data_IF_483585592757
#
_entry.id   IF_483585592757
#
_cell.length_a   1.000
_cell.length_b   1.000
_cell.length_c   1.000
_cell.angle_alpha   90.00
_cell.angle_beta   90.00
_cell.angle_gamma   90.00
#
_symmetry.space_group_name_H-M   'P 1'
#
loop_
_entity.id
_entity.type
_entity.pdbx_description
1 polymer ?
#
# COMPACT_ATOMS: atom_id res chain seq x y z
N UNK A 1 -5.50 -9.72 12.52
CA UNK A 1 -3.96 -10.20 13.16
C UNK A 1 -4.21 -10.88 14.38
N UNK A 2 -4.20 -12.38 14.04
CA UNK A 2 -4.27 -13.04 15.20
C UNK A 2 -3.17 -13.65 16.01
N UNK A 3 -2.87 -14.37 16.93
CA UNK A 3 -1.90 -15.80 17.11
C UNK A 3 -0.65 -14.33 18.04
N UNK A 4 0.64 -15.04 18.11
CA UNK A 4 1.73 -14.70 18.87
C UNK A 4 2.16 -12.89 18.19
N UNK A 5 2.33 -12.89 17.13
CA UNK A 5 2.79 -12.07 16.31
C UNK A 5 1.78 -10.26 16.57
N UNK A 6 0.26 -10.65 16.55
CA UNK A 6 -0.61 -9.56 17.27
C UNK A 6 -0.24 -9.06 18.54
N UNK A 7 0.47 -9.96 19.36
CA UNK A 7 0.03 -9.37 20.41
C UNK A 7 1.79 -9.20 21.05
N UNK A 8 2.79 -9.41 20.21
CA UNK A 8 4.38 -8.85 20.20
C UNK A 8 4.00 -7.85 19.49
N UNK A 9 3.62 -7.81 18.55
CA UNK A 9 3.49 -5.74 17.67
C UNK A 9 2.77 -5.11 18.74
N UNK A 10 1.67 -5.39 19.26
CA UNK A 10 0.93 -4.19 20.41
C UNK A 10 1.87 -4.14 21.66
N UNK A 11 2.69 -5.10 22.46
CA UNK A 11 3.81 -5.25 23.27
C UNK A 11 4.71 -3.52 23.15
N UNK A 12 5.18 -4.12 21.75
CA UNK A 12 6.00 -3.01 21.38
C UNK A 12 5.65 -2.03 20.92
N UNK A 13 4.29 -1.63 20.72
CA UNK A 13 3.50 -0.16 20.55
C UNK A 13 3.55 0.24 21.99
N UNK A 14 3.28 -0.11 22.96
CA UNK A 14 3.11 -0.09 24.35
C UNK A 14 4.83 0.95 25.07
N UNK A 15 5.49 -0.05 24.18
CA UNK A 15 7.06 -0.17 24.33
C UNK A 15 7.50 1.85 23.93
N UNK A 16 7.03 1.95 22.13
CA UNK A 16 7.31 3.10 21.62
C UNK A 16 6.95 4.29 22.21
N UNK A 17 5.49 3.93 22.87
CA UNK A 17 4.57 5.54 23.27
C UNK A 17 4.97 5.49 24.98
N UNK A 18 5.91 5.00 25.55
CA UNK A 18 6.75 5.10 27.02
C UNK A 18 5.19 4.91 28.07
N UNK A 19 4.21 3.94 27.52
CA UNK A 19 2.76 4.42 27.71
C UNK A 19 2.89 4.06 29.67
N UNK A 20 2.72 4.81 30.75
CA UNK A 20 2.29 4.66 32.05
C UNK A 20 1.19 4.12 32.44
N UNK A 21 0.61 4.24 31.81
CA UNK A 21 -1.08 3.12 32.11
C UNK A 21 -1.63 2.60 31.01
N UNK A 22 -2.13 1.53 30.81
CA UNK A 22 -2.60 0.32 30.06
C UNK A 22 -4.30 0.36 30.45
N UNK A 23 -4.83 0.46 29.80
CA UNK A 23 -6.47 0.64 30.11
C UNK A 23 -6.81 -0.21 28.64
N UNK A 24 -7.17 -2.03 29.53
CA UNK A 24 -7.67 -3.01 28.77
C UNK A 24 -9.03 -2.75 28.71
N UNK A 25 -10.02 -2.72 27.75
CA UNK A 25 -11.35 -2.75 27.45
C UNK A 25 -11.68 -4.00 26.81
N UNK A 26 -12.40 -5.22 27.70
CA UNK A 26 -12.34 -6.45 27.34
C UNK A 26 -13.86 -7.19 27.80
N UNK A 27 -14.36 -7.40 27.07
CA UNK A 27 -15.54 -8.59 27.62
C UNK A 27 -15.10 -9.98 28.68
N UNK A 28 -14.07 -10.82 27.93
CA UNK A 28 -13.39 -11.94 27.80
C UNK A 28 -11.76 -11.47 28.00
N UNK A 29 -11.17 -12.73 28.60
CA UNK A 29 -9.89 -12.58 28.99
C UNK A 29 -8.86 -12.68 28.39
N UNK A 30 -9.59 -12.36 26.90
CA UNK A 30 -8.85 -12.43 25.13
C UNK A 30 -7.38 -11.08 25.26
N UNK A 31 -7.65 -10.28 26.36
CA UNK A 31 -5.76 -9.22 26.66
C UNK A 31 -5.03 -10.10 27.41
N UNK A 32 -5.24 -10.88 28.38
CA UNK A 32 -4.58 -11.27 29.21
C UNK A 32 -2.90 -11.58 28.43
N UNK A 33 -2.83 -12.13 27.05
CA UNK A 33 -1.28 -12.42 27.06
C UNK A 33 -0.41 -11.06 26.43
N UNK A 34 -1.25 -9.65 26.10
CA UNK A 34 -1.03 -8.57 25.79
C UNK A 34 -0.50 -8.13 27.27
N UNK A 35 -1.16 -7.93 28.15
CA UNK A 35 -1.12 -7.79 29.46
C UNK A 35 -0.11 -8.29 30.30
N UNK A 36 0.40 -9.78 29.88
CA UNK A 36 1.31 -10.10 30.83
C UNK A 36 2.97 -9.69 30.07
N UNK A 37 3.39 -9.60 28.51
CA UNK A 37 4.14 -8.83 28.20
C UNK A 37 4.33 -7.79 28.16
N UNK A 38 3.72 -7.08 28.32
CA UNK A 38 4.35 -5.69 29.24
C UNK A 38 4.17 -4.91 30.59
N UNK A 39 3.99 -6.34 31.63
CA UNK A 39 4.26 -6.49 33.08
C UNK A 39 5.48 -5.92 32.83
N UNK A 40 5.84 -5.33 34.28
CA UNK A 40 5.37 -4.48 35.33
C UNK A 40 4.15 -3.64 34.67
N UNK A 41 3.97 -2.76 33.96
CA UNK A 41 3.41 -1.76 33.71
C UNK A 41 2.07 -1.78 34.43
N UNK A 42 1.78 -0.33 34.98
CA UNK A 42 0.34 -0.56 35.72
C UNK A 42 -1.22 -0.94 34.58
N UNK A 43 -1.34 -1.58 34.86
CA UNK A 43 -2.74 -2.08 33.26
C UNK A 43 -4.04 -1.67 34.61
N UNK A 44 -5.04 -1.29 34.29
CA UNK A 44 -6.11 -1.00 34.79
C UNK A 44 -7.54 -1.79 33.31
N UNK A 45 -8.53 -2.72 33.88
CA UNK A 45 -9.36 -3.70 33.03
C UNK A 45 -10.75 -2.92 33.58
N UNK A 46 -11.30 -2.48 32.20
CA UNK A 46 -12.70 -2.52 31.95
C UNK A 46 -13.58 -2.92 31.47
N UNK A 47 -14.71 -3.03 31.64
CA UNK A 47 -15.75 -3.92 30.92
C UNK A 47 -16.35 -3.01 29.50
N UNK A 48 -16.48 -3.48 28.63
CA UNK A 48 -17.04 -2.95 27.17
C UNK A 48 -18.18 -2.52 27.87
N UNK A 49 -18.84 -1.45 27.44
CA UNK A 49 -19.91 -0.37 27.82
C UNK A 49 -21.02 -1.06 26.76
N UNK A 50 -21.92 -1.69 27.83
CA UNK A 50 -23.44 -2.66 27.42
C UNK A 50 -23.83 -1.94 26.01
N UNK A 51 -24.15 -0.43 26.60
CA UNK A 51 -24.97 0.10 25.51
C UNK A 51 -24.62 1.03 24.05
N UNK A 52 -23.03 0.43 23.71
CA UNK A 52 -22.47 1.04 22.86
C UNK A 52 -22.53 -0.29 21.82
N UNK A 53 -24.03 -0.10 21.10
CA UNK A 53 -23.66 -0.70 19.64
C UNK A 53 -21.89 -1.39 18.82
N UNK A 54 -22.45 -2.60 18.97
CA UNK A 54 -21.13 -3.10 18.15
C UNK A 54 -21.11 -2.56 16.57
N UNK A 55 -20.48 -1.91 16.38
CA UNK A 55 -20.38 -1.40 14.61
C UNK A 55 -20.14 -2.55 13.92
N UNK A 56 -20.69 -3.27 12.65
CA UNK A 56 -20.82 -4.22 11.76
C UNK A 56 -19.37 -3.51 11.07
N UNK A 57 -19.23 -4.61 10.28
CA UNK A 57 -18.23 -4.32 8.91
C UNK A 57 -18.94 -2.99 8.47
N UNK A 58 -19.77 -3.50 7.37
CA UNK A 58 -20.42 -2.50 6.95
C UNK A 58 -20.96 -1.01 7.34
N UNK A 59 -21.40 -0.71 8.43
CA UNK A 59 -21.40 0.56 9.46
C UNK A 59 -19.73 0.98 9.40
N UNK A 60 -18.78 0.25 9.67
CA UNK A 60 -17.20 0.87 9.70
C UNK A 60 -16.64 1.47 8.47
N UNK A 61 -16.85 0.17 6.98
CA UNK A 61 -16.67 0.96 6.28
C UNK A 61 -17.10 1.52 5.64
N UNK A 62 -18.99 1.99 5.54
CA UNK A 62 -19.55 3.43 5.11
C UNK A 62 -18.64 4.58 6.08
N UNK A 63 -18.56 4.41 7.63
CA UNK A 63 -18.05 5.52 8.35
C UNK A 63 -16.52 6.27 7.61
N UNK A 64 -16.00 4.88 7.19
CA UNK A 64 -14.31 5.39 6.36
C UNK A 64 -14.44 5.96 5.01
N UNK A 65 -15.72 5.90 4.47
CA UNK A 65 -16.17 6.13 3.35
C UNK A 65 -16.35 7.86 3.45
N UNK A 66 -17.00 8.42 4.26
CA UNK A 66 -17.32 9.34 4.71
C UNK A 66 -16.55 10.27 5.37
N UNK A 67 -15.76 9.80 6.09
CA UNK A 67 -14.10 10.14 6.37
C UNK A 67 -13.43 10.47 5.09
N UNK A 68 -13.04 9.46 3.96
CA UNK A 68 -12.23 9.89 3.08
C UNK A 68 -13.16 11.10 2.54
N UNK A 69 -14.33 10.96 2.24
CA UNK A 69 -14.71 12.11 0.92
C UNK A 69 -14.91 13.58 2.25
N UNK A 70 -15.13 13.46 3.22
CA UNK A 70 -14.75 14.87 4.16
C UNK A 70 -13.39 15.11 3.64
N UNK A 71 -12.30 14.30 3.95
CA UNK A 71 -11.02 14.99 4.31
C UNK A 71 -10.64 15.45 3.03
N UNK A 72 -10.92 14.47 1.62
CA UNK A 72 -10.42 14.41 0.36
C UNK A 72 -11.13 15.47 -0.37
N UNK A 73 -12.64 16.14 0.04
CA UNK A 73 -13.15 17.35 -0.79
C UNK A 73 -12.53 18.25 -1.10
N UNK A 74 -11.75 18.86 -0.91
CA UNK A 74 -11.02 20.13 -1.54
C UNK A 74 -9.31 20.50 -2.18
N UNK A 75 -8.99 18.36 -1.98
CA UNK A 75 -7.80 18.13 -2.89
C UNK A 75 -7.88 18.07 -4.43
N UNK A 76 -6.42 18.38 -4.61
CA UNK A 76 -5.84 18.19 -5.84
C UNK A 76 -5.26 17.43 -6.24
N UNK A 77 -5.08 17.01 -7.45
CA UNK A 77 -3.88 16.46 -8.30
C UNK A 77 -2.86 17.14 -8.27
N UNK A 78 -1.96 16.99 -7.78
CA UNK A 78 -0.44 16.86 -7.81
C UNK A 78 0.28 15.97 -8.49
N UNK A 79 1.36 16.37 -9.52
CA UNK A 79 1.75 15.48 -9.83
C UNK A 79 3.34 16.00 -9.08
N UNK A 80 3.94 14.48 -9.17
CA UNK A 80 5.89 14.19 -8.53
C UNK A 80 5.93 13.40 -9.20
N UNK A 81 7.88 13.97 -9.58
CA UNK A 81 8.78 13.12 -10.35
C UNK A 81 8.74 11.78 -9.30
N UNK A 82 8.65 10.78 -10.00
CA UNK A 82 9.00 9.68 -8.97
C UNK A 82 10.34 9.61 -8.61
N UNK A 83 11.52 10.28 -8.71
CA UNK A 83 12.79 10.37 -8.67
C UNK A 83 13.05 11.56 -7.47
N UNK A 84 11.88 12.11 -7.17
CA UNK A 84 11.79 13.03 -5.77
C UNK A 84 11.25 12.44 -4.86
N UNK A 85 10.69 11.16 -5.15
CA UNK A 85 9.71 10.45 -3.93
C UNK A 85 9.93 9.21 -3.74
N UNK A 86 9.96 8.56 -2.41
CA UNK A 86 10.40 7.41 -1.86
C UNK A 86 9.04 6.70 -2.21
N UNK A 87 8.68 5.81 -3.01
CA UNK A 87 7.03 4.99 -3.07
C UNK A 87 7.44 3.72 -2.23
N UNK A 88 6.86 3.59 -0.87
CA UNK A 88 6.37 2.23 0.03
C UNK A 88 4.78 1.34 -0.17
N UNK A 89 5.15 0.08 -0.47
CA UNK A 89 4.05 -0.48 -0.17
C UNK A 89 3.47 -1.22 -1.92
N UNK A 90 4.21 -0.33 -2.98
CA UNK A 90 4.47 -0.89 -4.42
C UNK A 90 5.05 -1.87 -4.62
N UNK A 91 5.18 -3.14 -5.24
CA UNK A 91 6.13 -4.11 -5.70
C UNK A 91 7.20 -3.43 -6.89
N UNK A 92 7.08 -2.05 -6.91
CA UNK A 92 8.35 -1.41 -7.95
C UNK A 92 8.55 -0.22 -7.05
N UNK A 93 10.04 -0.38 -7.65
CA UNK A 93 10.69 0.59 -6.62
C UNK A 93 11.13 1.82 -7.03
N UNK A 94 10.60 1.80 -8.68
CA UNK A 94 10.69 2.91 -9.92
C UNK A 94 12.76 3.45 -9.48
N UNK A 95 13.49 3.10 -9.04
CA UNK A 95 14.93 3.49 -9.22
C UNK A 95 15.20 2.53 -10.37
N UNK A 96 15.65 3.44 -11.11
CA UNK A 96 16.29 3.15 -12.35
C UNK A 96 17.56 2.10 -12.59
N UNK A 97 17.05 1.19 -12.29
CA UNK A 97 18.19 0.07 -12.98
C UNK A 97 18.31 -0.16 -14.15
N UNK A 98 19.78 0.32 -14.66
CA UNK A 98 20.44 0.73 -16.05
C UNK A 98 20.41 -0.70 -16.77
N UNK A 99 19.45 -1.30 -17.27
CA UNK A 99 19.14 -2.13 -18.38
C UNK A 99 20.07 -2.06 -19.26
N UNK A 100 20.78 -3.30 -19.66
CA UNK A 100 21.53 -3.40 -20.96
C UNK A 100 20.15 -3.10 -22.62
N UNK A 101 20.30 -2.16 -23.40
CA UNK A 101 19.43 -1.88 -24.10
C UNK A 101 19.06 -2.84 -25.16
N UNK A 102 20.01 -4.10 -25.26
CA UNK A 102 20.12 -5.07 -25.80
C UNK A 102 19.00 -6.29 -25.35
N UNK A 103 19.21 -6.77 -24.01
CA UNK A 103 18.78 -7.66 -23.10
C UNK A 103 17.18 -6.60 -22.92
N UNK A 104 16.44 -5.01 -22.84
CA UNK A 104 15.28 -4.98 -23.31
C UNK A 104 14.35 -5.51 -24.05
N UNK A 105 15.30 -4.77 -25.29
CA UNK A 105 14.95 -5.38 -26.80
C UNK A 105 14.59 -6.98 -27.20
N UNK A 106 15.24 -8.05 -25.94
CA UNK A 106 14.94 -9.17 -26.43
C UNK A 106 13.62 -9.50 -25.76
N UNK A 107 13.76 -8.56 -24.45
CA UNK A 107 12.50 -8.97 -23.43
C UNK A 107 11.84 -8.41 -24.08
N UNK A 108 11.58 -7.28 -24.69
CA UNK A 108 10.13 -6.86 -24.96
C UNK A 108 9.75 -7.44 -26.25
N UNK A 109 10.12 -7.74 -26.93
CA UNK A 109 10.05 -8.88 -28.61
C UNK A 109 9.49 -10.39 -27.41
N UNK A 110 10.07 -11.07 -26.68
CA UNK A 110 9.50 -12.12 -26.28
C UNK A 110 8.05 -12.06 -25.87
N UNK A 111 7.94 -10.72 -24.91
CA UNK A 111 6.31 -10.11 -24.69
C UNK A 111 5.46 -10.08 -25.48
N UNK A 112 5.69 -9.41 -27.19
CA UNK A 112 5.37 -8.72 -27.75
C UNK A 112 4.51 -7.47 -27.91
N UNK A 113 4.71 -7.20 -26.23
CA UNK A 113 3.54 -5.75 -26.26
C UNK A 113 5.01 -4.89 -25.90
N UNK A 114 4.34 -3.49 -25.65
CA UNK A 114 5.36 -2.23 -25.15
C UNK A 114 5.64 -2.74 -23.48
N UNK A 115 6.56 -2.96 -23.48
CA UNK A 115 6.86 -2.66 -21.81
C UNK A 115 6.74 -0.90 -21.48
N UNK A 116 6.23 -1.04 -20.41
CA UNK A 116 6.49 0.49 -19.85
C UNK A 116 7.31 0.49 -18.86
N UNK A 117 7.50 -0.49 -17.90
CA UNK A 117 8.34 0.16 -17.27
C UNK A 117 8.85 -1.76 -16.94
N UNK A 118 9.95 -1.50 -15.87
CA UNK A 118 10.63 -3.27 -16.12
C UNK A 118 11.91 -2.80 -15.02
N UNK A 119 11.55 -4.10 -14.26
CA UNK A 119 12.23 -4.00 -12.93
C UNK A 119 12.39 -5.31 -12.40
N UNK A 120 14.50 -5.55 -11.95
CA UNK A 120 14.33 -7.34 -11.95
C UNK A 120 14.80 -6.88 -10.41
N UNK A 121 14.09 -7.81 -9.14
CA UNK A 121 14.40 -8.44 -8.00
C UNK A 121 15.22 -9.47 -8.45
N UNK A 122 15.87 -10.11 -6.87
CA UNK A 122 16.45 -11.40 -6.68
C UNK A 122 15.38 -12.41 -7.61
N UNK A 123 14.63 -12.68 -7.32
CA UNK A 123 13.84 -14.05 -7.37
C UNK A 123 12.50 -13.59 -8.75
N UNK A 124 12.64 -12.46 -8.90
CA UNK A 124 11.01 -12.22 -9.80
C UNK A 124 11.57 -10.80 -10.42
N UNK A 125 11.06 -10.79 -11.81
CA UNK A 125 10.80 -9.67 -13.15
C UNK A 125 9.39 -9.16 -12.69
N UNK A 126 9.69 -7.75 -12.80
CA UNK A 126 8.33 -7.10 -12.87
C UNK A 126 8.18 -6.26 -14.11
N UNK A 127 7.24 -6.40 -14.71
CA UNK A 127 6.89 -5.50 -15.97
C UNK A 127 5.76 -4.62 -15.56
N UNK A 128 5.19 -3.43 -16.25
CA UNK A 128 4.31 -2.95 -16.55
C UNK A 128 4.00 -2.55 -17.83
N UNK A 129 2.96 -2.69 -18.18
CA UNK A 129 2.59 -2.77 -19.88
C UNK A 129 1.21 -2.29 -19.67
N UNK A 130 0.46 -1.76 -20.66
CA UNK A 130 -0.58 -0.92 -21.22
C UNK A 130 -1.81 -1.50 -20.52
N UNK A 131 -3.16 -0.80 -20.27
CA UNK A 131 -3.98 -1.28 -19.18
C UNK A 131 -5.18 -2.47 -20.28
N UNK A 132 -4.95 -2.01 -21.83
CA UNK A 132 -5.49 -3.47 -21.92
C UNK A 132 -5.04 -4.46 -23.00
N UNK A 133 -3.78 -4.61 -22.61
CA UNK A 133 -2.91 -5.52 -23.05
C UNK A 133 -3.14 -6.89 -22.31
N UNK A 134 -2.85 -7.96 -23.70
CA UNK A 134 -3.34 -9.21 -22.85
C UNK A 134 -2.01 -10.29 -23.14
N UNK A 135 -1.18 -11.24 -22.57
CA UNK A 135 -0.36 -11.68 -22.99
C UNK A 135 -0.80 -13.32 -22.36
N UNK A 136 -0.20 -14.18 -23.05
CA UNK A 136 -0.75 -15.77 -22.83
C UNK A 136 0.12 -16.36 -22.41
N UNK A 137 0.38 -17.64 -21.76
CA UNK A 137 1.43 -18.22 -21.09
C UNK A 137 2.42 -18.55 -21.74
N UNK A 138 2.46 -18.59 -23.15
CA UNK A 138 3.45 -19.08 -23.92
C UNK A 138 5.07 -17.95 -23.96
N UNK A 139 4.08 -16.38 -24.10
CA UNK A 139 4.95 -15.19 -23.66
C UNK A 139 5.75 -15.43 -22.34
N UNK A 140 4.83 -15.54 -21.66
CA UNK A 140 4.95 -15.58 -20.50
C UNK A 140 6.34 -16.50 -20.02
N UNK A 141 6.21 -17.44 -20.49
CA UNK A 141 7.19 -19.00 -20.28
C UNK A 141 8.35 -18.04 -20.89
N UNK A 142 8.22 -17.80 -22.05
CA UNK A 142 9.28 -17.84 -22.99
C UNK A 142 10.19 -16.73 -22.17
N UNK A 143 9.48 -15.64 -21.77
CA UNK A 143 10.20 -14.05 -21.18
C UNK A 143 10.98 -15.09 -19.66
N UNK A 144 10.26 -15.73 -18.91
CA UNK A 144 10.81 -16.16 -17.82
C UNK A 144 11.82 -17.36 -17.84
N UNK A 145 12.19 -18.29 -19.35
CA UNK A 145 13.47 -18.27 -19.63
C UNK A 145 14.29 -17.32 -19.89
N UNK A 146 14.11 -16.47 -20.81
CA UNK A 146 15.41 -15.59 -21.03
C UNK A 146 15.51 -14.72 -19.84
N UNK A 147 14.92 -14.20 -18.94
CA UNK A 147 15.17 -13.61 -17.35
C UNK A 147 15.38 -14.69 -16.45
N UNK A 148 15.54 -15.78 -16.85
CA UNK A 148 15.99 -16.97 -15.85
C UNK A 148 14.94 -16.57 -14.33
N UNK A 149 13.80 -15.64 -14.30
CA UNK A 149 13.11 -15.43 -13.29
C UNK A 149 11.64 -15.39 -13.37
N UNK A 150 10.71 -15.75 -12.13
CA UNK A 150 9.37 -15.42 -12.18
C UNK A 150 8.84 -13.82 -12.72
N UNK A 151 7.76 -14.21 -13.86
CA UNK A 151 7.43 -12.67 -14.42
C UNK A 151 5.85 -12.20 -13.35
N UNK A 152 6.15 -10.95 -13.05
CA UNK A 152 5.05 -10.42 -12.45
C UNK A 152 4.70 -9.45 -13.36
N UNK A 153 3.44 -9.53 -14.09
CA UNK A 153 2.65 -8.44 -14.99
C UNK A 153 2.00 -7.58 -14.43
N UNK A 154 2.01 -6.11 -14.03
CA UNK A 154 1.37 -5.14 -13.32
C UNK A 154 0.65 -4.52 -14.89
N UNK A 155 -0.48 -3.61 -15.15
CA UNK A 155 -0.72 -3.15 -15.98
C UNK A 155 -1.31 -1.62 -15.71
N UNK A 156 -0.80 -0.92 -16.45
CA UNK A 156 -1.13 1.13 -16.29
C UNK A 156 -2.39 1.24 -15.56
N UNK A 157 -2.80 1.56 -14.43
CA UNK A 157 -3.95 2.11 -13.52
C UNK A 157 -4.39 0.95 -12.78
N UNK A 158 -3.72 -0.15 -12.71
CA UNK A 158 -3.75 -0.80 -11.24
C UNK A 158 -3.51 -0.24 -10.22
N UNK A 159 -2.69 1.14 -9.97
CA UNK A 159 -2.37 1.45 -8.95
C UNK A 159 -3.64 2.34 -8.95
N UNK A 160 -4.64 3.08 -9.71
CA UNK A 160 -5.32 3.90 -9.59
C UNK A 160 -6.68 3.67 -8.53
N UNK A 161 -6.91 4.91 -7.65
CA UNK A 161 -7.70 4.93 -6.27
C UNK A 161 -6.79 4.01 -5.02
N UNK A 162 -5.81 3.38 -5.08
CA UNK A 162 -5.34 3.45 -4.21
C UNK A 162 -5.34 4.61 -3.08
N UNK A 163 -5.50 3.91 -2.13
CA UNK A 163 -5.33 5.33 -0.46
C UNK A 163 -3.81 5.16 -0.39
N UNK A 164 -3.28 7.01 -0.05
CA UNK A 164 -1.68 6.72 0.35
C UNK A 164 -1.89 7.56 1.58
N UNK A 165 -0.77 7.02 2.12
CA UNK A 165 -0.20 8.25 3.48
C UNK A 165 0.92 8.75 2.76
N UNK A 166 1.17 10.06 3.43
CA UNK A 166 2.39 11.18 2.81
C UNK A 166 2.80 11.49 3.81
N UNK A 167 4.22 11.17 3.54
CA UNK A 167 5.26 12.05 4.89
C UNK A 167 6.46 13.04 4.51
N UNK A 168 6.66 14.25 4.99
CA UNK A 168 7.78 14.78 4.28
C UNK A 168 9.43 13.75 4.85
N UNK A 169 10.65 14.87 4.65
CA UNK A 169 11.79 14.35 4.36
C UNK A 169 12.24 14.04 6.03
N UNK A 170 11.56 14.83 7.23
CA UNK A 170 11.58 14.60 8.27
C UNK A 170 10.81 12.76 8.96
N UNK A 171 10.25 12.50 8.42
CA UNK A 171 9.48 11.28 8.87
C UNK A 171 7.81 11.41 9.35
N UNK A 172 7.71 13.14 9.30
CA UNK A 172 6.19 13.57 10.12
C UNK A 172 5.52 13.33 9.00
N UNK A 173 4.21 13.00 9.39
CA UNK A 173 3.07 12.61 8.94
C UNK A 173 2.12 13.77 8.48
N UNK A 174 2.11 13.82 7.29
CA UNK A 174 1.40 15.64 6.28
C UNK A 174 0.38 14.64 6.12
N UNK A 175 -0.25 13.60 5.51
CA UNK A 175 -2.14 13.12 5.70
C UNK A 175 -2.20 12.21 4.97
N UNK A 176 -3.39 12.29 4.33
CA UNK A 176 -3.36 10.86 2.94
C UNK A 176 -3.83 11.28 1.81
N UNK A 177 -3.72 10.87 1.02
CA UNK A 177 -3.85 11.40 -0.70
C UNK A 177 -4.90 9.40 -1.52
N UNK A 178 -4.78 9.89 -2.71
CA UNK A 178 -5.22 8.93 -3.85
C UNK A 178 -4.37 8.49 -4.87
N UNK A 179 -3.93 7.78 -5.47
CA UNK A 179 -3.23 7.49 -6.69
C UNK A 179 -4.13 8.00 -7.75
N UNK A 180 -3.74 8.86 -8.56
CA UNK A 180 -4.73 8.66 -10.22
C UNK A 180 -4.33 8.07 -11.28
N UNK A 181 -2.63 8.33 -11.12
CA UNK A 181 -1.74 7.49 -11.96
C UNK A 181 -0.74 7.51 -11.73
N UNK A 182 0.25 6.55 -12.50
CA UNK A 182 1.40 6.63 -12.94
C UNK A 182 1.68 6.82 -14.38
N UNK A 183 2.45 7.94 -14.61
CA UNK A 183 2.97 8.32 -16.23
C UNK A 183 4.17 7.78 -16.36
N UNK A 184 4.39 6.70 -16.53
CA UNK A 184 5.63 5.55 -16.69
C UNK A 184 6.82 6.59 -17.99
N UNK A 185 6.24 7.04 -18.89
CA UNK A 185 6.76 8.29 -19.91
C UNK A 185 7.33 8.95 -19.38
N UNK A 186 6.91 10.12 -18.54
CA UNK A 186 7.43 11.45 -18.01
C UNK A 186 7.93 11.09 -16.19
N UNK A 187 7.75 9.90 -16.08
CA UNK A 187 8.30 9.07 -14.63
C UNK A 187 7.94 9.99 -13.63
N UNK A 188 6.53 9.99 -13.54
CA UNK A 188 5.97 11.21 -12.60
C UNK A 188 4.50 10.18 -11.99
N UNK A 189 3.84 10.39 -10.63
CA UNK A 189 3.08 9.86 -10.11
C UNK A 189 2.42 10.64 -10.04
N UNK A 190 1.11 11.01 -10.43
CA UNK A 190 -0.02 11.77 -9.75
C UNK A 190 -0.88 11.23 -8.55
N UNK A 191 -0.98 12.21 -7.23
CA UNK A 191 -1.99 12.03 -6.12
C UNK A 191 -2.86 13.18 -6.53
N UNK A 192 -3.80 13.02 -6.11
CA UNK A 192 -5.39 13.69 -5.29
C UNK A 192 -5.01 13.73 -3.95
N UNK A 193 -4.46 14.80 -3.41
CA UNK A 193 -4.15 15.30 -1.86
C UNK A 193 -4.82 16.54 -1.73
N UNK A 194 -4.92 16.71 -0.50
CA UNK A 194 -5.01 18.49 0.40
C UNK A 194 -4.39 18.65 0.81
N UNK A 195 -2.70 18.07 1.02
CA UNK A 195 -1.70 18.33 1.12
C UNK A 195 -0.37 19.20 -0.05
N UNK A 196 -0.73 20.36 0.82
CA UNK A 196 0.01 21.30 -0.08
C UNK A 196 1.63 21.46 0.35
N UNK A 197 2.20 20.43 1.36
CA UNK A 197 3.64 20.56 1.68
C UNK A 197 4.46 20.04 0.90
N UNK A 198 5.77 19.92 1.08
CA UNK A 198 6.95 19.04 0.10
C UNK A 198 6.51 17.42 0.57
N UNK A 199 6.32 16.52 -0.23
CA UNK A 199 6.13 15.03 0.33
C UNK A 199 7.94 14.40 -0.29
N UNK A 200 8.16 13.39 0.59
CA UNK A 200 8.87 13.09 0.70
C UNK A 200 9.03 11.24 0.53
N UNK A 201 7.88 10.87 0.94
CA UNK A 201 7.69 9.23 1.17
C UNK A 201 6.36 9.38 1.11
N UNK A 202 5.78 8.43 0.04
CA UNK A 202 4.40 7.97 -0.24
C UNK A 202 4.14 6.17 -0.14
N UNK A 203 3.27 6.05 1.10
CA UNK A 203 3.31 5.14 1.63
C UNK A 203 1.72 4.02 0.98
N UNK A 204 2.15 3.54 0.08
CA UNK A 204 0.55 3.32 -0.17
C UNK A 204 -0.18 1.84 0.68
N UNK A 205 -1.24 2.23 0.61
CA UNK A 205 -2.08 0.99 1.82
C UNK A 205 -2.55 0.31 0.85
N UNK A 206 -3.55 -0.92 1.54
CA UNK A 206 -4.35 -1.94 0.69
C UNK A 206 -5.88 -1.21 0.32
N UNK A 207 -6.45 -0.14 0.74
CA UNK A 207 -7.91 0.08 0.42
C UNK A 207 -7.77 1.20 -1.00
N UNK A 208 -8.43 0.46 -1.55
CA UNK A 208 -8.67 1.20 -3.10
C UNK A 208 -10.61 2.38 -2.96
N UNK A 209 -10.18 3.33 -3.50
CA UNK A 209 -10.98 4.17 -3.92
C UNK A 209 -11.78 4.80 -5.36
N UNK A 210 -13.06 4.33 -5.33
CA UNK A 210 -13.43 5.05 -6.33
C UNK A 210 -13.73 6.36 -6.73
N UNK A 211 -14.11 7.06 -7.67
CA UNK A 211 -14.24 8.65 -7.95
C UNK A 211 -15.30 9.23 -6.83
N UNK A 212 -15.46 8.56 -6.50
CA UNK A 212 -16.92 9.40 -5.46
C UNK A 212 -16.55 8.96 -4.06
N UNK A 213 -15.05 8.41 -3.70
CA UNK A 213 -14.26 8.01 -2.33
C UNK A 213 -15.23 6.74 -1.52
N UNK A 214 -15.70 6.29 -2.19
CA UNK A 214 -16.00 4.67 -1.76
C UNK A 214 -15.20 3.68 -1.87
N UNK A 215 -15.08 2.74 -1.07
CA UNK A 215 -14.07 1.60 -0.79
C UNK A 215 -14.90 0.53 -1.76
N UNK A 216 -13.87 -0.06 -3.17
CA UNK A 216 -13.79 -0.93 -4.05
C UNK A 216 -13.14 -1.82 -3.11
N UNK A 217 -13.38 -3.01 -4.21
CA UNK A 217 -12.61 -4.55 -3.91
C UNK A 217 -11.15 -3.86 -4.67
N UNK A 218 -10.18 -4.27 -4.70
CA UNK A 218 -8.89 -3.85 -5.12
C UNK A 218 -9.01 -4.96 -5.83
N UNK A 219 -8.37 -4.36 -7.48
CA UNK A 219 -8.16 -5.67 -8.30
C UNK A 219 -7.23 -6.77 -7.72
N UNK A 220 -7.24 -7.98 -8.13
CA UNK A 220 -6.48 -8.90 -7.22
C UNK A 220 -5.09 -9.11 -7.44
N UNK A 221 -4.34 -8.11 -8.28
CA UNK A 221 -3.31 -8.18 -8.75
C UNK A 221 -2.24 -7.04 -7.42
N UNK A 222 -2.98 -6.46 -5.88
CA UNK A 222 -2.39 -5.64 -5.24
C UNK A 222 -2.38 -6.60 -4.05
N UNK A 223 -3.54 -7.52 -3.84
CA UNK A 223 -3.84 -8.12 -2.60
C UNK A 223 -3.05 -9.31 -3.27
N UNK A 224 -2.56 -10.02 -3.87
CA UNK A 224 -1.49 -11.28 -3.55
C UNK A 224 0.26 -10.85 -3.22
N UNK A 225 0.66 -9.87 -3.06
CA UNK A 225 1.54 -9.14 -2.70
C UNK A 225 1.70 -8.58 -1.35
N UNK A 226 1.30 -9.34 -0.39
CA UNK A 226 1.52 -9.55 0.95
C UNK A 226 2.87 -9.47 1.28
N UNK A 227 3.47 -8.24 1.26
CA UNK A 227 4.49 -7.09 1.71
C UNK A 227 4.63 -7.27 3.59
#
# INVERSE_FOLDING_TARGET
>A
VEGKEAVEYKARLIEEVEADIIVGIQDDEVLAPILETVAPRKTVICESPRFVKKRGRDERKLLRELCYKKYLKNAKVRSFPLSWVTIKGLPLSFVSNYHNVKQMRSLQRSLGVKIFHYEEKPDKAFVVIGRNKWINEEQISKFEKECNKKLVILREGDEEGLLVALENARKEFLGIGVIRGIDYRRKAIKLYTPVSDEISTIHVGKIVLDKNMKEIVSPSLISDYSF
#
